data_IF_161911867757
#
_entry.id   IF_161911867757
#
_cell.length_a   1.000
_cell.length_b   1.000
_cell.length_c   1.000
_cell.angle_alpha   90.00
_cell.angle_beta   90.00
_cell.angle_gamma   90.00
#
_symmetry.space_group_name_H-M   'P 1'
#
loop_
_entity.id
_entity.type
_entity.pdbx_description
1 polymer ?
#
# COMPACT_ATOMS: atom_id res chain seq x y z
N UNK A 1 30.85 29.16 -5.87
CA UNK A 1 29.73 28.68 -5.83
C UNK A 1 29.35 27.07 -5.91
N UNK A 2 29.01 27.03 -4.78
CA UNK A 2 28.60 25.52 -4.90
C UNK A 2 27.31 25.09 -3.74
N UNK A 3 26.67 25.61 -4.75
CA UNK A 3 25.52 24.82 -4.04
C UNK A 3 25.98 23.06 -4.44
N UNK A 4 24.53 22.39 -3.65
CA UNK A 4 24.63 20.94 -4.44
C UNK A 4 24.77 19.71 -3.08
N UNK A 5 23.56 19.49 -2.68
CA UNK A 5 23.69 17.75 -2.21
C UNK A 5 22.37 17.86 -1.22
N UNK A 6 22.18 19.02 -0.84
CA UNK A 6 20.98 18.43 0.72
C UNK A 6 19.49 18.59 0.07
N UNK A 7 19.65 19.28 -1.57
CA UNK A 7 18.11 19.64 -1.86
C UNK A 7 17.83 18.12 -2.50
N UNK A 8 18.09 17.11 -3.23
CA UNK A 8 18.16 15.91 -3.96
C UNK A 8 17.17 14.92 -2.99
N UNK A 9 17.29 14.75 -1.84
CA UNK A 9 16.54 14.02 -1.00
C UNK A 9 15.09 14.26 -0.28
N UNK A 10 14.73 15.93 -0.84
CA UNK A 10 12.82 15.48 -0.86
C UNK A 10 12.13 15.41 -2.15
N UNK A 11 13.25 14.67 -3.26
CA UNK A 11 11.91 14.30 -4.48
C UNK A 11 11.67 13.39 -4.36
N UNK A 12 10.15 13.25 -4.48
CA UNK A 12 9.25 12.12 -4.99
C UNK A 12 9.34 10.59 -4.01
N UNK A 13 8.37 11.06 -2.64
CA UNK A 13 7.60 10.49 -2.23
C UNK A 13 6.25 10.08 -3.04
N UNK A 14 6.09 8.61 -3.46
CA UNK A 14 5.04 9.02 -4.40
C UNK A 14 3.73 9.63 -3.61
N UNK A 15 2.99 10.18 -4.18
CA UNK A 15 1.47 10.87 -3.73
C UNK A 15 1.04 9.92 -3.26
N UNK A 16 0.29 9.66 -1.66
CA UNK A 16 -0.13 8.61 -1.47
C UNK A 16 -1.57 9.10 -2.10
N UNK A 17 -2.31 7.97 -2.93
CA UNK A 17 -3.36 7.75 -3.95
C UNK A 17 -4.50 7.73 -3.01
N UNK A 18 -5.69 8.46 -3.27
CA UNK A 18 -6.74 8.42 -2.25
C UNK A 18 -7.27 6.92 -2.55
N UNK A 19 -8.04 7.12 -1.28
CA UNK A 19 -8.66 5.63 -0.62
C UNK A 19 -9.56 4.85 -1.98
N UNK A 20 -10.47 5.65 -2.32
CA UNK A 20 -11.46 5.35 -3.07
C UNK A 20 -10.45 4.70 -4.36
N UNK A 21 -9.48 5.87 -4.74
CA UNK A 21 -8.86 5.12 -5.93
C UNK A 21 -8.09 4.05 -5.77
N UNK A 22 -7.52 3.60 -4.92
CA UNK A 22 -6.89 2.42 -4.26
C UNK A 22 -7.96 0.97 -4.31
N UNK A 23 -9.34 1.50 -3.75
CA UNK A 23 -10.47 0.69 -3.73
C UNK A 23 -10.57 0.77 -5.22
N UNK A 24 -10.45 0.87 -6.48
CA UNK A 24 -10.86 0.61 -7.47
C UNK A 24 -9.74 0.16 -8.56
N UNK A 25 -8.57 -0.08 -8.10
CA UNK A 25 -7.45 -0.49 -8.97
C UNK A 25 -7.88 -2.29 -8.88
N UNK A 26 -7.18 -2.65 -10.12
CA UNK A 26 -6.98 -4.12 -10.28
C UNK A 26 -5.78 -4.50 -9.36
N UNK A 27 -5.87 -6.03 -9.23
CA UNK A 27 -5.32 -6.21 -8.39
C UNK A 27 -3.39 -5.71 -8.73
N UNK A 28 -3.24 -6.24 -10.18
CA UNK A 28 -1.89 -5.93 -10.59
C UNK A 28 -1.32 -4.20 -10.17
N UNK A 29 -2.34 -3.02 -10.65
CA UNK A 29 -2.33 -1.84 -10.18
C UNK A 29 -2.23 -1.76 -8.85
N UNK A 30 -2.41 -2.42 -7.85
CA UNK A 30 -2.37 -2.15 -6.17
C UNK A 30 -1.17 -2.97 -6.43
N UNK A 31 -0.32 -4.12 -6.66
CA UNK A 31 0.59 -4.80 -6.37
C UNK A 31 1.47 -3.56 -6.86
N UNK A 32 1.35 -3.04 -7.96
CA UNK A 32 2.25 -2.40 -8.39
C UNK A 32 2.90 -1.01 -7.42
N UNK A 33 1.62 -0.18 -7.27
CA UNK A 33 1.67 1.06 -6.31
C UNK A 33 2.27 0.85 -4.76
N UNK A 34 1.97 -0.64 -4.41
CA UNK A 34 2.45 -1.21 -2.90
C UNK A 34 3.64 -0.94 -3.05
N UNK A 35 4.34 -1.63 -4.00
CA UNK A 35 5.80 -1.74 -4.19
C UNK A 35 6.67 -0.54 -4.43
N UNK A 36 5.88 0.66 -5.59
CA UNK A 36 6.72 2.08 -5.43
C UNK A 36 6.05 2.59 -3.85
N UNK A 37 5.61 2.62 -3.15
CA UNK A 37 4.87 3.57 -1.74
C UNK A 37 5.97 3.08 -1.10
N UNK A 38 6.29 2.07 -1.20
CA UNK A 38 6.63 1.41 0.65
C UNK A 38 7.89 0.99 0.49
N UNK A 39 9.26 1.82 0.66
CA UNK A 39 10.28 1.07 0.52
C UNK A 39 10.96 0.20 1.29
N UNK A 40 10.36 -0.08 2.16
CA UNK A 40 10.73 -1.54 3.62
C UNK A 40 10.44 -3.13 2.43
N UNK A 41 10.01 -2.80 1.48
CA UNK A 41 9.49 -4.07 0.63
C UNK A 41 11.22 -4.70 0.30
N UNK A 42 11.12 -5.66 -0.15
CA UNK A 42 12.07 -6.21 -0.80
C UNK A 42 11.46 -6.87 -2.25
N UNK A 43 12.62 -7.13 -3.20
CA UNK A 43 12.35 -7.86 -4.03
C UNK A 43 11.87 -9.22 -4.55
N UNK A 44 12.77 -9.85 -3.44
CA UNK A 44 12.05 -11.44 -2.94
C UNK A 44 10.86 -11.51 -1.83
N UNK A 45 10.67 -10.14 -1.66
CA UNK A 45 9.42 -10.52 -0.75
C UNK A 45 7.75 -10.72 -2.25
N UNK A 46 6.92 -10.83 -0.85
CA UNK A 46 5.14 -11.31 -1.86
C UNK A 46 4.41 -10.69 -0.95
N UNK A 47 3.30 -10.00 -1.84
CA UNK A 47 2.50 -9.53 -1.18
C UNK A 47 1.53 -10.22 -1.96
N UNK A 48 0.08 -10.36 -0.94
CA UNK A 48 -0.98 -11.17 -0.94
C UNK A 48 -1.58 -10.36 -0.80
N UNK A 49 -3.18 -10.15 -2.04
CA UNK A 49 -4.06 -8.81 -1.49
C UNK A 49 -4.99 -9.70 -1.44
N UNK A 50 -6.16 -9.63 -0.65
CA UNK A 50 -7.11 -10.43 -0.43
C UNK A 50 -8.23 -8.96 -0.06
N UNK A 51 -9.32 -9.43 -1.18
CA UNK A 51 -10.93 -8.19 -1.12
C UNK A 51 -11.22 -9.41 -0.60
N UNK A 52 -12.74 -7.94 0.18
CA UNK A 52 -13.57 -8.54 1.55
C UNK A 52 -14.35 -7.23 0.78
N UNK A 53 -15.67 -7.84 2.03
CA UNK A 53 -16.77 -6.81 1.49
C UNK A 53 -16.45 -5.70 2.02
N UNK A 54 -15.69 -5.04 2.27
CA UNK A 54 -16.08 -3.56 3.49
C UNK A 54 -13.92 -2.88 3.15
N UNK A 55 -13.34 -3.67 1.96
CA UNK A 55 -12.12 -3.25 1.86
C UNK A 55 -11.19 -4.10 1.00
N UNK A 56 -9.82 -3.75 1.52
CA UNK A 56 -8.59 -4.19 1.05
C UNK A 56 -7.52 -4.69 1.88
N UNK A 57 -7.06 -6.08 2.07
CA UNK A 57 -6.05 -6.32 2.79
C UNK A 57 -4.98 -6.65 2.30
N UNK A 58 -3.64 -6.39 2.46
CA UNK A 58 -2.80 -6.49 1.80
C UNK A 58 -1.52 -6.89 2.72
N UNK A 59 -1.04 -8.04 2.55
CA UNK A 59 -0.08 -8.62 3.45
C UNK A 59 1.30 -9.17 2.80
N UNK A 60 2.24 -8.73 4.02
CA UNK A 60 3.33 -9.11 2.95
C UNK A 60 4.26 -10.02 3.80
N UNK A 61 5.03 -10.82 2.59
CA UNK A 61 5.28 -11.68 3.63
C UNK A 61 6.99 -11.58 3.04
N UNK A 62 8.41 -11.94 3.70
CA UNK A 62 9.33 -12.49 3.47
C UNK A 62 9.47 -13.73 2.51
N UNK A 63 10.95 -13.69 1.59
CA UNK A 63 10.87 -14.98 0.73
C UNK A 63 10.72 -16.82 1.89
N UNK A 64 10.06 -17.39 1.24
CA UNK A 64 9.84 -18.55 2.18
C UNK A 64 9.08 -18.70 3.83
N UNK A 65 8.72 -17.26 3.80
CA UNK A 65 8.15 -17.08 5.22
C UNK A 65 6.68 -17.20 5.27
N UNK A 66 5.89 -18.00 6.04
CA UNK A 66 3.89 -18.63 5.66
C UNK A 66 3.55 -17.40 6.89
N UNK A 67 4.52 -16.56 7.37
CA UNK A 67 3.75 -15.61 8.48
C UNK A 67 4.18 -14.37 7.64
N UNK A 68 3.06 -13.17 7.72
CA UNK A 68 2.85 -11.82 7.32
C UNK A 68 3.41 -11.05 8.37
N UNK A 69 4.86 -10.58 7.72
CA UNK A 69 5.46 -9.84 8.93
C UNK A 69 4.69 -7.92 8.76
N UNK A 70 3.92 -7.67 7.91
CA UNK A 70 3.47 -6.52 7.92
C UNK A 70 1.79 -6.88 6.95
N UNK A 71 1.34 -5.69 7.66
CA UNK A 71 -0.64 -5.82 6.93
C UNK A 71 -0.97 -4.27 7.05
N UNK A 72 -1.62 -4.19 5.58
CA UNK A 72 -1.81 -2.54 5.06
C UNK A 72 -3.47 -3.34 5.26
N UNK A 73 -4.15 -2.34 5.44
CA UNK A 73 -6.11 -2.36 5.30
C UNK A 73 -6.41 -0.94 4.31
N UNK A 74 -7.32 -1.04 3.85
CA UNK A 74 -8.16 -0.25 2.77
C UNK A 74 -9.60 -0.48 3.19
N UNK A 75 -9.78 0.36 3.83
CA UNK A 75 -11.79 0.34 4.39
C UNK A 75 -12.15 1.30 2.99
N UNK A 76 -13.37 0.61 2.48
CA UNK A 76 -14.00 1.44 2.08
C UNK A 76 -14.57 2.94 3.45
N UNK A 77 -15.24 3.90 3.52
CA UNK A 77 -16.05 4.92 3.89
C UNK A 77 -16.95 4.09 4.08
N UNK A 78 -17.69 3.23 5.67
CA UNK A 78 -18.79 3.07 5.97
C UNK A 78 -19.52 4.20 6.35
N UNK A 79 -20.83 4.51 5.54
CA UNK A 79 -21.67 5.12 5.95
C UNK A 79 -22.08 4.92 7.62
N UNK A 80 -21.84 5.66 8.32
CA UNK A 80 -22.36 5.99 9.99
C UNK A 80 -23.57 4.92 10.14
N UNK A 81 -24.57 4.77 9.29
CA UNK A 81 -25.45 4.22 9.41
C UNK A 81 -25.73 2.26 10.12
N UNK A 82 -24.66 1.83 8.91
CA UNK A 82 -24.22 0.76 8.84
C UNK A 82 -23.60 -0.03 10.31
N UNK A 83 -23.23 1.03 11.35
CA UNK A 83 -22.32 0.86 12.63
C UNK A 83 -23.40 0.57 13.90
N UNK A 84 -25.13 0.95 13.86
CA UNK A 84 -25.59 0.99 14.42
C UNK A 84 -26.74 0.25 14.32
N UNK A 85 -26.53 -0.86 13.43
CA UNK A 85 -27.82 -1.91 13.27
C UNK A 85 -27.52 -3.33 13.88
#
# INVERSE_FOLDING_TARGET
MLYTSIEFFYMLKPSRKRIDEVLRMSERELLEYLRETDNSIQVTDSIQIMTFEHGIKALYYHKDSTKPYKTRVFLKDVESSDLLK
#
